data_IF_773974591756
#
_entry.id   IF_773974591756
#
_cell.length_a   1.000
_cell.length_b   1.000
_cell.length_c   1.000
_cell.angle_alpha   90.00
_cell.angle_beta   90.00
_cell.angle_gamma   90.00
#
_symmetry.space_group_name_H-M   'P 1'
#
loop_
_entity.id
_entity.type
_entity.pdbx_description
1 polymer ?
#
# COMPACT_ATOMS: atom_id res chain seq x y z
N UNK A 1 60.74 -57.37 -35.24
CA UNK A 1 60.95 -57.02 -34.07
C UNK A 1 60.94 -56.07 -33.18
N UNK A 2 60.36 -55.66 -32.24
CA UNK A 2 59.91 -54.13 -31.81
C UNK A 2 61.27 -54.56 -30.44
N UNK A 3 62.15 -53.30 -31.00
CA UNK A 3 62.88 -52.85 -29.31
C UNK A 3 61.94 -51.93 -28.97
N UNK A 4 61.42 -52.32 -27.78
CA UNK A 4 60.35 -51.49 -27.02
C UNK A 4 61.05 -50.77 -26.13
N UNK A 5 61.16 -49.21 -26.28
CA UNK A 5 62.05 -48.28 -25.91
C UNK A 5 62.63 -48.53 -23.88
N UNK A 6 63.50 -48.66 -23.37
CA UNK A 6 63.64 -48.54 -22.28
C UNK A 6 63.75 -46.92 -21.88
N UNK A 7 62.14 -46.13 -21.31
CA UNK A 7 62.12 -45.43 -20.98
C UNK A 7 62.22 -45.69 -19.56
N UNK A 8 63.65 -43.94 -19.32
CA UNK A 8 64.40 -44.36 -17.81
C UNK A 8 62.98 -44.37 -16.77
N UNK A 9 63.14 -44.76 -15.86
CA UNK A 9 62.56 -44.76 -14.78
C UNK A 9 62.11 -43.70 -14.20
N UNK A 10 63.07 -42.81 -14.17
CA UNK A 10 63.00 -41.90 -13.51
C UNK A 10 62.37 -40.54 -14.25
N UNK A 11 61.96 -41.18 -15.72
CA UNK A 11 60.71 -40.22 -16.54
C UNK A 11 59.42 -40.24 -15.91
N UNK A 12 58.99 -41.42 -15.63
CA UNK A 12 57.53 -42.18 -15.26
C UNK A 12 57.86 -41.44 -13.89
N UNK A 13 58.94 -41.30 -13.11
CA UNK A 13 58.69 -40.94 -11.29
C UNK A 13 57.87 -39.37 -11.32
N UNK A 14 58.73 -39.07 -12.23
CA UNK A 14 58.77 -36.96 -12.81
C UNK A 14 57.70 -37.14 -13.11
N UNK A 15 56.73 -37.83 -14.15
CA UNK A 15 55.50 -37.45 -14.70
C UNK A 15 54.48 -37.58 -13.80
N UNK A 16 54.86 -38.95 -12.92
CA UNK A 16 53.53 -39.11 -11.84
C UNK A 16 53.64 -38.24 -10.44
N UNK A 17 54.88 -37.66 -10.53
CA UNK A 17 55.17 -36.58 -9.17
C UNK A 17 54.33 -34.93 -9.87
N UNK A 18 54.58 -34.51 -11.18
CA UNK A 18 54.24 -33.86 -11.60
C UNK A 18 52.28 -33.58 -11.76
N UNK A 19 51.77 -35.09 -12.10
CA UNK A 19 50.60 -35.00 -12.15
C UNK A 19 50.09 -34.94 -11.17
N UNK A 20 50.74 -35.78 -9.80
CA UNK A 20 50.03 -35.73 -8.33
C UNK A 20 50.18 -33.79 -8.24
N UNK A 21 51.02 -33.25 -8.11
CA UNK A 21 51.27 -32.10 -8.28
C UNK A 21 49.77 -30.97 -8.64
N UNK A 22 49.75 -31.50 -10.05
CA UNK A 22 48.51 -30.83 -10.49
C UNK A 22 46.97 -31.36 -10.21
N UNK A 23 47.15 -32.08 -9.39
CA UNK A 23 45.37 -32.68 -8.78
C UNK A 23 45.74 -32.09 -7.45
N UNK A 24 47.02 -32.02 -6.54
CA UNK A 24 46.65 -31.57 -5.46
C UNK A 24 46.20 -29.78 -5.46
N UNK A 25 47.18 -29.57 -6.42
CA UNK A 25 46.98 -27.62 -6.56
C UNK A 25 45.00 -27.42 -6.94
N UNK A 26 44.62 -28.36 -8.16
CA UNK A 26 43.38 -28.22 -8.39
C UNK A 26 42.16 -28.51 -7.03
N UNK A 27 42.59 -29.71 -6.08
CA UNK A 27 41.51 -29.85 -5.37
C UNK A 27 41.84 -28.38 -4.29
N UNK A 28 42.36 -27.77 -4.16
CA UNK A 28 42.34 -26.35 -3.49
C UNK A 28 41.65 -25.20 -3.72
N UNK A 29 40.75 -25.44 -4.80
CA UNK A 29 40.23 -24.53 -5.58
C UNK A 29 39.20 -24.43 -5.23
N UNK A 30 39.05 -23.18 -4.06
CA UNK A 30 37.12 -23.04 -3.39
C UNK A 30 36.56 -22.77 -4.69
N UNK A 31 35.60 -23.44 -4.18
CA UNK A 31 34.33 -23.76 -5.64
C UNK A 31 33.57 -22.38 -5.75
N UNK A 32 33.34 -21.50 -6.88
CA UNK A 32 33.00 -20.72 -6.88
C UNK A 32 31.50 -20.53 -7.12
N UNK A 33 30.81 -21.90 -7.37
CA UNK A 33 29.75 -21.52 -7.41
C UNK A 33 28.73 -22.08 -6.23
N UNK A 34 29.25 -22.43 -4.82
CA UNK A 34 28.86 -22.85 -3.85
C UNK A 34 27.94 -21.55 -2.96
N UNK A 35 28.56 -20.46 -3.50
CA UNK A 35 27.57 -19.68 -2.50
C UNK A 35 26.36 -18.75 -3.45
N UNK A 36 26.37 -19.47 -4.89
CA UNK A 36 25.18 -19.09 -5.54
C UNK A 36 24.27 -19.52 -5.75
N UNK A 37 24.09 -20.88 -4.83
CA UNK A 37 22.90 -21.87 -4.24
C UNK A 37 22.84 -21.99 -2.88
N UNK A 38 23.43 -21.07 -2.09
CA UNK A 38 23.14 -20.95 -0.61
C UNK A 38 21.69 -20.22 -0.15
N UNK A 39 20.82 -20.99 0.06
CA UNK A 39 19.41 -20.29 0.74
C UNK A 39 19.44 -19.32 1.64
N UNK A 40 21.12 -19.18 1.82
CA UNK A 40 21.07 -17.93 3.20
C UNK A 40 21.76 -17.45 2.62
N UNK A 41 22.19 -16.97 1.33
CA UNK A 41 22.90 -16.06 0.76
C UNK A 41 22.29 -14.68 1.33
N UNK A 42 21.14 -14.40 0.75
CA UNK A 42 20.43 -13.14 1.27
C UNK A 42 20.43 -12.50 2.52
N UNK A 43 20.05 -13.56 3.78
CA UNK A 43 20.34 -12.97 5.17
C UNK A 43 21.94 -12.53 5.25
N UNK A 44 22.59 -13.22 5.07
CA UNK A 44 24.08 -12.74 5.05
C UNK A 44 24.76 -11.69 4.34
N UNK A 45 23.82 -11.84 3.07
CA UNK A 45 24.67 -10.10 2.53
C UNK A 45 24.15 -8.87 3.33
N UNK A 46 22.75 -9.41 3.36
CA UNK A 46 21.96 -7.98 4.79
C UNK A 46 22.59 -8.10 5.75
N UNK A 47 22.94 -8.64 6.35
CA UNK A 47 24.01 -8.66 7.63
C UNK A 47 25.33 -8.15 7.29
N UNK A 48 25.95 -8.52 6.00
CA UNK A 48 27.05 -7.85 5.79
C UNK A 48 27.39 -6.48 5.41
N UNK A 49 26.16 -6.01 5.20
CA UNK A 49 25.90 -4.12 4.37
C UNK A 49 25.44 -3.65 5.28
N UNK A 50 24.64 -3.89 6.45
CA UNK A 50 24.01 -3.50 7.75
C UNK A 50 25.27 -3.19 8.81
N UNK A 51 25.89 -2.54 8.74
CA UNK A 51 26.99 -1.81 10.39
C UNK A 51 25.45 -1.41 11.59
N UNK A 52 24.49 -1.91 11.38
CA UNK A 52 23.42 -1.33 12.50
C UNK A 52 22.61 -2.53 12.17
N UNK A 53 21.99 -3.08 13.90
CA UNK A 53 20.49 -3.65 13.68
C UNK A 53 19.55 -2.17 12.86
N UNK A 54 19.02 -2.51 11.69
CA UNK A 54 17.61 -1.86 11.27
C UNK A 54 16.48 -2.28 12.28
N UNK A 55 16.46 -1.62 13.56
CA UNK A 55 15.74 -1.31 13.88
C UNK A 55 14.21 -0.94 13.29
N UNK A 56 13.09 -1.89 13.25
CA UNK A 56 12.30 -2.11 12.25
C UNK A 56 11.44 -1.16 13.26
N UNK A 57 11.69 0.15 13.31
CA UNK A 57 10.48 1.54 13.48
C UNK A 57 8.94 0.78 13.09
N UNK A 58 8.05 0.48 14.16
CA UNK A 58 6.79 -0.03 13.47
C UNK A 58 6.13 1.17 13.03
N UNK A 59 5.40 0.33 11.38
CA UNK A 59 4.80 1.88 10.95
C UNK A 59 3.68 2.36 12.02
N UNK A 60 3.56 3.84 12.22
CA UNK A 60 2.45 4.59 13.49
C UNK A 60 1.11 3.71 12.55
N UNK A 61 0.21 3.36 13.55
CA UNK A 61 -1.27 2.83 13.14
C UNK A 61 -1.75 4.18 12.97
N UNK A 62 -2.30 4.73 11.72
CA UNK A 62 -3.36 5.49 11.73
C UNK A 62 -4.34 6.22 12.43
N UNK A 63 -4.37 7.19 12.46
CA UNK A 63 -5.08 7.65 13.92
C UNK A 63 -7.20 7.19 13.29
N UNK A 64 -7.75 6.84 14.18
CA UNK A 64 -9.05 6.84 13.87
C UNK A 64 -10.23 7.65 13.47
N UNK A 65 -11.10 7.65 13.28
CA UNK A 65 -12.23 9.07 13.35
C UNK A 65 -12.30 9.52 14.43
N UNK A 66 -12.93 8.38 15.44
CA UNK A 66 -12.71 8.79 16.85
C UNK A 66 -12.06 9.19 18.09
N UNK A 67 -10.55 9.16 17.15
CA UNK A 67 -9.20 9.84 18.09
C UNK A 67 -8.95 11.23 17.53
N UNK A 68 -9.82 11.72 16.92
CA UNK A 68 -9.58 13.33 16.40
C UNK A 68 -10.15 14.04 17.08
N UNK A 69 -10.03 15.40 17.12
CA UNK A 69 -10.71 16.37 18.01
C UNK A 69 -11.90 16.83 16.48
N UNK A 70 -12.34 18.09 16.89
CA UNK A 70 -13.49 18.57 16.15
C UNK A 70 -12.71 19.45 15.57
N UNK A 71 -11.97 20.17 15.93
CA UNK A 71 -10.75 20.87 14.73
C UNK A 71 -10.10 20.34 14.04
N UNK A 72 -9.24 19.03 14.20
CA UNK A 72 -8.95 18.17 12.98
C UNK A 72 -9.71 17.20 12.51
N UNK A 73 -10.94 17.30 12.65
CA UNK A 73 -12.01 16.50 11.68
C UNK A 73 -12.76 17.43 10.48
N UNK A 74 -12.40 18.81 11.04
CA UNK A 74 -13.02 19.95 10.36
C UNK A 74 -12.09 21.06 9.68
N UNK A 75 -10.53 20.78 9.54
CA UNK A 75 -9.84 21.40 9.08
C UNK A 75 -9.99 21.57 7.71
N UNK A 76 -9.82 22.41 7.16
CA UNK A 76 -9.92 23.69 5.83
C UNK A 76 -11.40 23.61 5.46
N UNK A 77 -12.37 23.30 6.26
CA UNK A 77 -13.51 23.52 5.52
C UNK A 77 -14.10 24.93 5.50
N UNK A 78 -14.87 25.09 4.76
CA UNK A 78 -15.83 26.73 4.91
C UNK A 78 -16.47 26.42 5.91
N UNK A 79 -16.50 27.60 6.96
CA UNK A 79 -16.83 27.75 7.94
C UNK A 79 -18.55 27.84 8.45
N UNK A 80 -18.93 28.40 6.87
CA UNK A 80 -20.27 27.67 6.75
C UNK A 80 -20.90 26.57 6.60
N UNK A 81 -20.13 25.78 5.69
CA UNK A 81 -20.35 24.01 5.40
C UNK A 81 -20.21 23.20 6.69
N UNK A 82 -18.85 23.62 7.93
CA UNK A 82 -18.71 23.54 8.97
C UNK A 82 -19.55 23.36 9.94
N UNK A 83 -20.87 24.67 10.11
CA UNK A 83 -21.45 24.71 10.58
C UNK A 83 -22.91 24.01 9.87
N UNK A 84 -22.76 23.65 9.08
CA UNK A 84 -24.21 22.89 8.36
C UNK A 84 -23.98 21.36 8.74
N UNK A 85 -22.76 20.84 8.41
CA UNK A 85 -22.38 19.54 8.80
C UNK A 85 -22.78 19.43 10.11
N UNK A 86 -22.10 20.04 10.92
CA UNK A 86 -22.60 20.05 12.37
C UNK A 86 -23.76 20.28 13.09
N UNK A 87 -24.74 20.62 12.37
CA UNK A 87 -26.12 20.76 12.42
C UNK A 87 -26.79 19.82 11.97
N UNK A 88 -26.52 19.25 11.13
CA UNK A 88 -27.42 18.28 10.23
C UNK A 88 -27.86 17.36 10.74
N UNK A 89 -29.15 16.39 10.88
CA UNK A 89 -29.31 15.14 11.15
C UNK A 89 -28.88 14.06 10.27
N UNK A 90 -27.78 13.16 10.25
CA UNK A 90 -27.45 12.38 9.95
C UNK A 90 -28.02 11.05 9.65
N UNK A 91 -29.27 11.07 10.14
CA UNK A 91 -30.39 10.09 10.07
C UNK A 91 -31.26 10.21 8.49
N UNK A 92 -30.95 11.45 7.82
CA UNK A 92 -31.70 11.57 6.97
C UNK A 92 -31.13 11.42 5.90
N UNK A 93 -29.54 11.01 6.16
CA UNK A 93 -28.38 10.65 4.87
C UNK A 93 -29.16 9.44 4.26
N UNK A 94 -29.11 8.68 4.65
CA UNK A 94 -29.64 7.47 3.77
C UNK A 94 -30.78 7.52 2.60
N UNK A 95 -31.79 8.79 3.26
CA UNK A 95 -32.76 8.96 2.18
C UNK A 95 -32.37 9.90 1.13
N UNK A 96 -31.55 10.31 1.40
CA UNK A 96 -30.45 11.41 0.46
C UNK A 96 -29.69 10.60 -0.73
N UNK A 97 -29.19 9.72 0.23
CA UNK A 97 -28.64 8.51 -0.67
C UNK A 97 -29.09 8.14 -1.46
N UNK A 98 -30.29 7.76 -1.22
CA UNK A 98 -31.39 7.15 -2.28
C UNK A 98 -31.96 7.69 -3.56
N UNK A 99 -32.50 9.23 -2.97
CA UNK A 99 -32.87 10.08 -3.80
C UNK A 99 -32.31 10.75 -4.69
N UNK A 100 -30.73 10.90 -4.59
CA UNK A 100 -29.69 11.20 -5.23
C UNK A 100 -28.93 10.37 -5.93
N UNK A 101 -29.45 9.20 -6.07
CA UNK A 101 -29.06 7.66 -6.87
C UNK A 101 -27.28 7.11 -6.53
N UNK A 102 -26.85 7.42 -4.89
CA UNK A 102 -25.79 7.63 -4.32
C UNK A 102 -25.17 6.01 -4.56
N UNK A 103 -26.47 5.58 -4.17
CA UNK A 103 -26.41 3.91 -3.39
C UNK A 103 -26.38 2.76 -4.67
N UNK A 104 -26.69 3.64 -5.94
CA UNK A 104 -26.26 2.92 -7.43
C UNK A 104 -24.99 2.58 -7.38
N UNK A 105 -24.22 3.21 -6.94
CA UNK A 105 -22.97 3.19 -7.05
C UNK A 105 -21.67 2.67 -5.86
N UNK A 106 -22.49 3.10 -4.65
CA UNK A 106 -21.64 3.04 -3.50
C UNK A 106 -22.84 1.86 -2.56
N UNK A 107 -21.53 1.12 -1.89
CA UNK A 107 -22.63 0.34 -0.91
C UNK A 107 -21.91 -0.03 0.33
N UNK A 108 -22.71 0.15 1.73
CA UNK A 108 -22.33 -0.10 2.97
C UNK A 108 -21.66 -1.50 3.27
N UNK A 109 -22.13 -2.77 3.03
CA UNK A 109 -21.47 -3.76 2.59
C UNK A 109 -20.48 -3.80 1.92
N UNK A 110 -19.07 -4.38 2.65
CA UNK A 110 -17.61 -4.12 2.51
C UNK A 110 -17.78 -5.28 1.04
N UNK A 111 -18.75 -6.39 1.26
CA UNK A 111 -19.11 -7.64 0.42
C UNK A 111 -19.09 -7.25 -1.35
N UNK A 112 -20.82 -6.11 -1.09
CA UNK A 112 -21.07 -5.44 -2.59
C UNK A 112 -19.53 -4.67 -3.28
N UNK A 113 -19.21 -5.39 -4.42
CA UNK A 113 -18.73 -4.41 -5.01
C UNK A 113 -19.47 -3.87 -6.04
N UNK A 114 -19.36 -2.58 -6.36
CA UNK A 114 -20.37 -1.28 -7.10
C UNK A 114 -18.81 -0.77 -7.66
N UNK A 115 -19.60 0.10 -8.50
CA UNK A 115 -18.83 1.05 -9.89
C UNK A 115 -18.33 2.24 -8.84
N UNK A 116 -18.72 2.46 -7.36
CA UNK A 116 -17.84 3.68 -6.76
C UNK A 116 -16.98 2.88 -5.54
N UNK A 117 -16.32 3.15 -4.85
CA UNK A 117 -16.15 2.85 -3.54
C UNK A 117 -16.85 2.60 -2.95
N UNK A 118 -16.59 1.67 -1.77
CA UNK A 118 -17.53 1.17 -0.15
C UNK A 118 -17.58 2.68 0.33
N UNK A 119 -18.73 2.60 1.84
CA UNK A 119 -19.03 3.31 2.48
C UNK A 119 -18.24 2.87 3.57
N UNK A 120 -18.45 1.11 3.55
CA UNK A 120 -17.70 0.85 4.63
C UNK A 120 -16.55 1.41 5.12
N UNK A 121 -16.64 2.04 6.77
CA UNK A 121 -15.91 2.39 7.25
C UNK A 121 -15.28 3.61 6.69
N UNK A 122 -15.68 4.46 5.95
CA UNK A 122 -15.30 5.72 5.12
C UNK A 122 -15.13 6.70 5.63
N UNK A 123 -15.49 7.16 7.10
CA UNK A 123 -15.01 7.75 8.27
C UNK A 123 -14.04 7.77 8.68
N UNK A 124 -13.42 6.38 8.88
CA UNK A 124 -12.32 6.54 9.50
C UNK A 124 -11.32 6.27 7.88
N UNK A 125 -11.58 5.56 7.30
CA UNK A 125 -10.85 6.04 5.93
C UNK A 125 -10.36 7.27 5.68
N UNK A 126 -11.39 8.57 5.44
CA UNK A 126 -11.39 9.69 5.56
C UNK A 126 -10.42 10.47 5.85
N UNK A 127 -9.74 10.19 6.80
CA UNK A 127 -9.06 10.23 8.07
C UNK A 127 -7.40 10.37 7.15
N UNK A 128 -7.24 9.80 6.30
CA UNK A 128 -5.91 9.08 5.73
C UNK A 128 -5.87 9.00 4.38
N UNK A 129 -7.31 9.40 3.91
CA UNK A 129 -7.11 9.53 2.62
C UNK A 129 -6.43 10.37 1.65
N UNK A 130 -6.18 11.63 1.68
CA UNK A 130 -5.62 12.52 0.67
C UNK A 130 -4.98 13.22 2.43
N UNK A 131 -3.28 13.16 1.99
CA UNK A 131 -2.22 14.07 2.68
C UNK A 131 -2.82 15.39 2.99
N UNK A 132 -3.16 15.55 4.10
CA UNK A 132 -3.60 17.01 4.31
C UNK A 132 -4.93 17.83 4.31
N UNK A 133 -5.57 16.72 4.23
CA UNK A 133 -6.88 17.19 4.06
C UNK A 133 -7.87 16.42 4.98
N UNK A 134 -8.25 17.11 5.58
CA UNK A 134 -9.65 16.35 7.10
C UNK A 134 -10.35 15.85 6.24
N UNK A 135 -11.14 14.28 7.27
CA UNK A 135 -12.12 13.58 6.44
C UNK A 135 -12.98 14.46 6.31
N UNK A 136 -13.27 15.35 6.94
CA UNK A 136 -15.05 15.96 6.00
C UNK A 136 -14.36 17.01 5.23
N UNK A 137 -13.28 17.27 5.24
CA UNK A 137 -13.03 18.27 3.70
C UNK A 137 -12.97 17.15 2.62
N UNK A 138 -12.26 16.29 2.85
CA UNK A 138 -12.50 14.90 1.86
C UNK A 138 -13.54 14.95 1.41
N UNK A 139 -13.96 14.96 1.98
CA UNK A 139 -16.20 14.11 1.92
C UNK A 139 -16.74 14.95 1.50
N UNK A 140 -16.53 16.19 1.72
CA UNK A 140 -17.12 17.30 1.65
C UNK A 140 -16.55 17.62 -0.27
N UNK A 141 -15.52 17.29 -0.04
CA UNK A 141 -15.11 17.61 -1.73
C UNK A 141 -15.08 16.19 -2.57
N UNK A 142 -14.88 15.45 -2.05
CA UNK A 142 -15.76 14.10 -3.01
C UNK A 142 -17.03 13.99 -3.44
N UNK A 143 -18.09 14.93 -3.05
CA UNK A 143 -19.21 14.97 -3.34
C UNK A 143 -19.21 16.25 -3.99
N UNK A 144 -18.44 18.00 -3.77
CA UNK A 144 -18.81 18.92 -4.36
C UNK A 144 -17.95 18.89 -5.99
N UNK A 145 -16.61 18.05 -5.75
CA UNK A 145 -15.81 18.03 -6.39
C UNK A 145 -15.03 16.84 -6.88
N UNK A 146 -15.86 15.60 -7.33
CA UNK A 146 -15.48 13.68 -7.55
C UNK A 146 -13.75 14.01 -8.03
N UNK A 147 -13.98 14.61 -9.16
CA UNK A 147 -12.65 14.68 -9.92
C UNK A 147 -11.15 14.98 -9.35
N UNK A 148 -11.40 15.71 -8.17
CA UNK A 148 -10.03 16.56 -7.31
C UNK A 148 -9.26 15.45 -6.82
N UNK A 149 -9.89 14.54 -6.29
CA UNK A 149 -9.44 12.92 -6.07
C UNK A 149 -9.99 11.40 -6.36
N UNK A 150 -9.49 11.21 -7.18
CA UNK A 150 -9.93 9.90 -7.71
C UNK A 150 -8.98 8.68 -6.93
N UNK A 151 -10.26 8.12 -6.18
CA UNK A 151 -9.61 6.33 -5.60
C UNK A 151 -8.67 5.83 -6.32
N UNK A 152 -7.60 5.04 -6.39
CA UNK A 152 -6.72 4.45 -7.18
C UNK A 152 -7.80 2.75 -7.53
N UNK A 153 -7.79 2.67 -8.61
CA UNK A 153 -8.65 1.57 -9.12
C UNK A 153 -9.87 1.84 -9.45
N UNK A 154 -10.39 2.83 -9.54
CA UNK A 154 -11.79 3.28 -9.55
C UNK A 154 -11.57 4.88 -10.97
N UNK A 155 -12.31 4.59 -11.80
CA UNK A 155 -12.66 4.65 -13.09
C UNK A 155 -13.14 6.88 -12.89
N UNK A 156 -12.25 7.77 -13.16
CA UNK A 156 -12.53 9.45 -13.36
C UNK A 156 -13.81 9.36 -14.45
N UNK A 157 -14.27 10.55 -13.74
CA UNK A 157 -15.77 11.32 -14.70
C UNK A 157 -17.15 10.48 -14.32
N UNK A 158 -17.32 9.16 -13.25
CA UNK A 158 -17.86 8.55 -13.55
C UNK A 158 -19.35 9.16 -12.31
N UNK A 159 -18.34 9.61 -11.49
CA UNK A 159 -19.29 10.40 -9.99
C UNK A 159 -19.66 11.41 -10.72
N UNK A 160 -21.43 11.95 -10.55
CA UNK A 160 -21.62 13.04 -11.08
C UNK A 160 -20.88 14.37 -10.22
N UNK A 161 -20.39 15.58 -11.51
CA UNK A 161 -20.11 16.26 -10.28
C UNK A 161 -21.08 17.87 -10.77
N UNK A 162 -22.39 17.54 -10.96
CA UNK A 162 -23.03 18.68 -10.83
C UNK A 162 -24.28 18.32 -9.34
N UNK A 163 -23.74 17.95 -8.31
CA UNK A 163 -24.40 17.98 -7.14
C UNK A 163 -24.32 19.07 -6.68
N UNK A 164 -23.95 20.40 -6.79
CA UNK A 164 -24.06 21.53 -6.18
C UNK A 164 -24.69 22.44 -6.86
N UNK A 165 -25.67 21.78 -8.27
CA UNK A 165 -26.73 22.03 -8.76
C UNK A 165 -27.88 21.80 -8.61
N UNK A 166 -27.93 20.32 -7.82
CA UNK A 166 -29.09 19.25 -7.50
C UNK A 166 -29.30 18.94 -6.57
N UNK A 167 -28.08 19.28 -5.41
CA UNK A 167 -28.41 19.64 -3.94
C UNK A 167 -28.30 20.57 -2.94
N UNK A 168 -29.20 21.20 -2.38
CA UNK A 168 -29.16 22.07 -1.35
C UNK A 168 -27.76 21.76 -0.65
N UNK A 169 -27.17 23.04 -0.18
CA UNK A 169 -25.84 22.80 0.99
C UNK A 169 -26.23 21.97 1.72
N UNK A 170 -27.28 22.39 2.68
CA UNK A 170 -27.81 21.53 3.83
C UNK A 170 -27.56 19.74 3.26
N UNK A 171 -28.36 19.55 2.07
CA UNK A 171 -28.55 18.57 1.52
C UNK A 171 -26.50 17.59 1.59
N UNK A 172 -25.85 18.28 1.09
CA UNK A 172 -24.53 18.18 0.90
C UNK A 172 -24.13 17.77 2.35
N UNK A 173 -24.16 18.87 3.91
CA UNK A 173 -23.96 19.12 4.32
C UNK A 173 -24.24 17.65 5.33
N UNK A 174 -25.37 17.08 5.18
CA UNK A 174 -26.13 15.91 5.50
C UNK A 174 -25.27 14.94 5.10
N UNK A 175 -25.62 14.78 4.14
CA UNK A 175 -24.22 13.35 3.23
C UNK A 175 -23.21 13.41 4.08
N UNK A 176 -22.58 14.89 4.36
CA UNK A 176 -20.62 14.55 4.64
C UNK A 176 -21.35 13.95 6.14
N UNK A 177 -21.86 14.48 6.87
CA UNK A 177 -22.25 14.01 8.61
C UNK A 177 -22.79 12.63 8.54
N UNK A 178 -23.56 12.27 7.42
CA UNK A 178 -23.80 10.59 7.11
C UNK A 178 -22.90 9.71 7.44
N UNK A 179 -21.48 10.06 6.21
CA UNK A 179 -20.86 9.45 5.74
C UNK A 179 -19.34 9.75 7.28
N UNK A 180 -19.36 10.52 7.63
CA UNK A 180 -18.56 10.49 9.05
C UNK A 180 -18.89 9.48 9.58
N UNK A 181 -20.06 9.33 10.19
CA UNK A 181 -20.92 7.95 10.47
C UNK A 181 -20.42 6.93 10.42
N UNK A 182 -20.30 6.70 8.83
CA UNK A 182 -19.61 4.89 8.80
C UNK A 182 -17.96 4.68 9.12
N UNK A 183 -17.86 4.55 10.42
CA UNK A 183 -16.99 4.47 11.44
C UNK A 183 -16.80 3.24 11.88
N UNK A 184 -16.31 2.50 12.04
CA UNK A 184 -15.91 1.55 13.74
C UNK A 184 -16.80 0.45 13.33
N UNK A 185 -16.77 0.06 12.11
CA UNK A 185 -17.84 -1.42 12.17
C UNK A 185 -16.95 -2.31 11.64
#
# INVERSE_FOLDING_TARGET
MNSLARFPRVAIVITLFIVALVFAVAGCAPNADSELLAPDLGPKLVLAQSEGAVELEPTPIPPKLAELSDEEIYAGVDPDVQQAIMSADPANGETIALTFGCVGCHALDPNEVKTGPTWHNVGDTAVIRVPGESPAEYLYQSITAPNAFVVPGYPSNVMPANFTETMSPEQIATMVAYLLQQNGQ
#
